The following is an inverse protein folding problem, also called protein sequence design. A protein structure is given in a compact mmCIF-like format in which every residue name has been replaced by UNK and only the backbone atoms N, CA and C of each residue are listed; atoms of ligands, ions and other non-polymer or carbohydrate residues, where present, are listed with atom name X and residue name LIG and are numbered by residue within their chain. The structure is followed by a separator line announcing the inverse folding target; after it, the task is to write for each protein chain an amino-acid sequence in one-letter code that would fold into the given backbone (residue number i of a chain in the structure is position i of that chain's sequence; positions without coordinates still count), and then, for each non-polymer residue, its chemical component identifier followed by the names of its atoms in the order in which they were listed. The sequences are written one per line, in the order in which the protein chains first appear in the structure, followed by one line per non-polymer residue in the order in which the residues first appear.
data_IF_590462630712
#
_entry.id   IF_590462630712
#
_cell.length_a   1.000
_cell.length_b   1.000
_cell.length_c   1.000
_cell.angle_alpha   90.00
_cell.angle_beta   90.00
_cell.angle_gamma   90.00
#
_symmetry.space_group_name_H-M   'P 1'
#
loop_
_entity.id
_entity.type
_entity.pdbx_description
1 polymer ?
#
# COMPACT_ATOMS: atom_id res chain seq x y z
N UNK A 1 15.43 -25.85 59.56
CA UNK A 1 15.87 -24.95 58.62
C UNK A 1 15.33 -23.72 58.03
N UNK A 2 16.28 -22.83 58.62
CA UNK A 2 15.75 -21.30 59.10
C UNK A 2 15.24 -20.47 57.38
N UNK A 3 14.36 -19.87 57.82
CA UNK A 3 13.63 -19.33 56.22
C UNK A 3 14.78 -18.28 55.22
N UNK A 4 15.98 -17.78 56.26
CA UNK A 4 16.93 -16.83 56.03
C UNK A 4 17.94 -17.51 54.87
N UNK A 5 17.60 -19.42 54.92
CA UNK A 5 18.57 -19.97 54.21
C UNK A 5 17.65 -20.52 52.76
N UNK A 6 16.60 -20.06 53.23
CA UNK A 6 15.85 -20.59 52.25
C UNK A 6 16.04 -19.21 50.73
N UNK A 7 15.53 -18.51 51.74
CA UNK A 7 15.72 -17.14 50.72
C UNK A 7 16.79 -16.53 50.05
N UNK A 8 17.92 -16.95 50.52
CA UNK A 8 19.65 -17.10 50.03
C UNK A 8 19.55 -18.16 48.74
N UNK A 9 19.00 -18.97 48.91
CA UNK A 9 18.89 -20.12 47.99
C UNK A 9 18.06 -19.65 46.77
N UNK A 10 17.02 -19.42 46.64
CA UNK A 10 16.20 -19.01 45.90
C UNK A 10 16.86 -17.80 45.22
N UNK A 11 17.40 -16.85 45.68
CA UNK A 11 17.81 -15.69 45.37
C UNK A 11 19.08 -15.79 44.22
N UNK A 12 20.03 -16.79 44.30
CA UNK A 12 21.14 -17.47 44.35
C UNK A 12 20.55 -18.40 42.69
N UNK A 13 19.39 -18.77 42.90
CA UNK A 13 18.94 -20.01 42.17
C UNK A 13 17.75 -18.73 40.74
N UNK A 14 17.72 -17.83 41.27
CA UNK A 14 16.50 -16.85 40.62
C UNK A 14 17.59 -15.68 39.45
N UNK A 15 18.97 -15.52 40.15
CA UNK A 15 20.01 -14.83 39.76
C UNK A 15 20.41 -15.87 38.16
N UNK A 16 20.57 -17.26 38.42
CA UNK A 16 21.29 -17.64 37.63
C UNK A 16 20.12 -18.15 36.46
N UNK A 17 18.77 -18.24 36.57
CA UNK A 17 18.19 -17.86 35.39
C UNK A 17 17.39 -16.84 34.54
N UNK A 18 18.50 -15.70 35.47
CA UNK A 18 18.25 -14.19 35.07
C UNK A 18 19.45 -14.79 33.89
N UNK A 19 20.31 -14.43 34.55
CA UNK A 19 21.82 -14.91 33.56
C UNK A 19 21.85 -15.76 32.42
N UNK A 20 20.86 -17.05 32.89
CA UNK A 20 20.18 -17.91 32.00
C UNK A 20 19.98 -17.78 30.37
N UNK A 21 18.78 -16.53 31.16
CA UNK A 21 18.06 -15.65 29.71
C UNK A 21 18.68 -14.64 28.75
N UNK A 22 19.61 -13.71 29.75
CA UNK A 22 20.43 -12.79 28.97
C UNK A 22 21.58 -13.69 28.11
N UNK A 23 22.19 -14.60 28.32
CA UNK A 23 22.58 -15.48 27.43
C UNK A 23 21.95 -15.91 26.68
N UNK A 24 20.26 -16.44 26.66
CA UNK A 24 19.67 -16.62 25.73
C UNK A 24 19.12 -16.06 24.75
N UNK A 25 18.72 -14.33 25.60
CA UNK A 25 18.18 -13.35 24.37
C UNK A 25 19.13 -12.92 23.59
N UNK A 26 20.58 -12.70 24.02
CA UNK A 26 21.90 -12.03 22.98
C UNK A 26 22.50 -12.92 22.37
N UNK A 27 22.15 -14.25 22.70
CA UNK A 27 23.10 -15.23 21.18
C UNK A 27 22.01 -15.84 20.62
N UNK A 28 21.04 -16.90 21.01
CA UNK A 28 20.44 -17.78 20.30
C UNK A 28 18.72 -16.95 19.64
N UNK A 29 18.29 -16.08 20.27
CA UNK A 29 17.51 -14.99 20.20
C UNK A 29 17.24 -14.42 19.19
N UNK A 30 18.70 -13.67 19.15
CA UNK A 30 18.77 -12.38 18.14
C UNK A 30 19.44 -13.21 17.29
N UNK A 31 20.27 -14.15 16.78
CA UNK A 31 20.54 -14.63 15.80
C UNK A 31 19.41 -15.84 15.09
N UNK A 32 18.40 -16.34 15.97
CA UNK A 32 17.60 -16.51 14.88
C UNK A 32 16.90 -15.56 14.60
N UNK A 33 16.34 -14.41 15.18
CA UNK A 33 15.78 -13.01 14.64
C UNK A 33 16.72 -12.71 13.21
N UNK A 34 18.06 -12.32 13.01
CA UNK A 34 18.87 -11.97 12.25
C UNK A 34 18.27 -13.30 10.66
N UNK A 35 18.78 -14.49 11.01
CA UNK A 35 18.21 -15.50 10.01
C UNK A 35 17.04 -14.95 9.51
N UNK A 36 15.39 -14.44 10.50
CA UNK A 36 14.48 -14.58 9.92
C UNK A 36 14.32 -13.41 9.28
N UNK A 37 14.86 -12.60 9.23
CA UNK A 37 15.08 -11.22 8.79
C UNK A 37 15.10 -11.01 7.41
N UNK A 38 16.74 -11.57 7.40
CA UNK A 38 17.00 -12.10 5.78
C UNK A 38 16.67 -12.98 5.30
N UNK A 39 15.47 -13.68 5.44
CA UNK A 39 14.21 -14.20 4.61
C UNK A 39 13.13 -13.22 4.62
N UNK A 40 12.70 -12.46 5.27
CA UNK A 40 12.03 -11.03 5.02
C UNK A 40 12.55 -10.39 3.88
N UNK A 41 13.94 -9.87 3.84
CA UNK A 41 14.53 -9.41 3.35
C UNK A 41 14.06 -9.42 1.83
N UNK A 42 14.50 -11.38 1.63
CA UNK A 42 14.29 -11.74 -0.08
C UNK A 42 12.68 -11.54 -0.07
N UNK A 43 11.86 -11.91 0.82
CA UNK A 43 10.23 -11.59 0.21
C UNK A 43 9.95 -10.65 -0.02
N UNK A 44 10.52 -9.36 0.35
CA UNK A 44 10.32 -8.21 0.57
C UNK A 44 10.99 -7.34 -1.42
N UNK A 45 12.22 -8.29 -1.60
CA UNK A 45 12.90 -7.65 -3.27
C UNK A 45 11.83 -8.19 -3.84
N UNK A 46 11.40 -9.67 -3.85
CA UNK A 46 10.19 -10.13 -4.72
C UNK A 46 9.17 -9.88 -4.47
N UNK A 47 8.36 -8.96 -3.26
CA UNK A 47 7.27 -8.06 -3.19
C UNK A 47 7.46 -7.01 -3.93
N UNK A 48 9.08 -6.51 -4.43
CA UNK A 48 9.07 -5.17 -5.14
C UNK A 48 8.75 -5.21 -6.60
N UNK A 49 9.50 -6.28 -7.20
CA UNK A 49 9.33 -6.50 -8.82
C UNK A 49 7.62 -7.27 -9.01
N UNK A 50 7.18 -7.86 -8.02
CA UNK A 50 5.73 -8.00 -8.47
C UNK A 50 4.62 -6.92 -8.24
N UNK A 51 5.06 -5.43 -7.44
CA UNK A 51 4.47 -4.41 -7.35
C UNK A 51 3.90 -4.02 -8.58
N UNK A 52 5.64 -3.80 -9.31
CA UNK A 52 5.66 -2.87 -10.23
C UNK A 52 5.33 -4.21 -11.92
N UNK A 53 4.56 -5.09 -11.95
CA UNK A 53 4.98 -6.18 -13.21
C UNK A 53 3.67 -6.95 -12.68
N UNK A 54 2.82 -6.85 -13.70
CA UNK A 54 1.90 -7.60 -13.73
C UNK A 54 1.58 -8.85 -14.19
N UNK A 55 2.66 -9.13 -15.00
CA UNK A 55 2.66 -10.37 -15.60
C UNK A 55 3.22 -11.52 -14.17
N UNK A 56 4.53 -10.85 -13.79
CA UNK A 56 5.06 -11.67 -12.38
C UNK A 56 4.26 -12.08 -11.48
N UNK A 57 3.22 -11.28 -11.27
CA UNK A 57 2.15 -11.40 -10.39
C UNK A 57 1.35 -12.66 -10.66
N UNK A 58 1.02 -12.93 -12.09
CA UNK A 58 0.31 -14.16 -12.76
C UNK A 58 1.17 -15.01 -12.35
N UNK A 59 2.48 -15.37 -12.49
CA UNK A 59 3.05 -16.34 -12.52
C UNK A 59 3.36 -16.60 -10.91
N UNK A 60 3.40 -16.11 -10.17
CA UNK A 60 3.02 -16.01 -8.65
C UNK A 60 1.46 -17.07 -8.08
N UNK A 61 0.42 -16.59 -8.76
CA UNK A 61 -0.27 -17.22 -8.42
C UNK A 61 -0.94 -18.65 -8.96
N UNK A 62 0.15 -18.88 -10.68
CA UNK A 62 0.17 -19.92 -10.67
C UNK A 62 0.79 -20.87 -10.13
N UNK A 63 2.58 -20.67 -9.28
CA UNK A 63 2.96 -21.12 -8.39
C UNK A 63 2.22 -21.61 -7.02
N UNK A 64 1.43 -20.99 -6.94
CA UNK A 64 0.47 -21.21 -5.78
C UNK A 64 -0.56 -22.20 -5.84
N UNK A 65 -0.55 -21.79 -6.74
CA UNK A 65 -2.11 -23.14 -7.40
C UNK A 65 -1.44 -24.31 -7.59
N UNK A 66 -0.57 -24.52 -7.69
CA UNK A 66 0.03 -25.58 -8.36
C UNK A 66 0.87 -26.77 -6.48
N UNK A 67 0.59 -26.10 -5.65
CA UNK A 67 1.13 -26.04 -4.29
C UNK A 67 0.14 -26.61 -3.87
N UNK A 68 -1.18 -26.25 -4.31
CA UNK A 68 -2.85 -26.67 -3.73
C UNK A 68 -2.67 -25.50 -2.80
N UNK A 69 -1.97 -23.81 -2.53
CA UNK A 69 -2.32 -22.86 -1.73
C UNK A 69 -3.12 -21.81 -2.55
N UNK A 70 -4.46 -21.99 -3.17
CA UNK A 70 -5.14 -21.51 -3.93
C UNK A 70 -5.67 -20.38 -3.21
N UNK A 71 -5.13 -18.91 -3.53
CA UNK A 71 -5.33 -17.67 -3.16
C UNK A 71 -6.58 -16.89 -3.46
N UNK A 72 -7.44 -17.08 -2.51
CA UNK A 72 -8.62 -15.85 -2.66
C UNK A 72 -8.19 -14.71 -3.61
N UNK A 73 -9.93 -14.37 -4.44
CA UNK A 73 -9.74 -13.40 -5.04
C UNK A 73 -8.91 -12.10 -4.63
N UNK A 74 -9.49 -12.16 -3.18
CA UNK A 74 -9.09 -10.94 -2.18
C UNK A 74 -7.74 -11.05 -1.28
N UNK A 75 -6.97 -12.05 -1.64
CA UNK A 75 -5.62 -12.08 -0.95
C UNK A 75 -4.45 -10.99 -1.48
N UNK A 76 -4.00 -10.31 -0.49
CA UNK A 76 -2.83 -9.68 -0.73
C UNK A 76 -1.91 -9.92 -1.29
N UNK A 77 -1.37 -9.07 -1.99
CA UNK A 77 0.10 -9.67 -2.76
C UNK A 77 1.48 -9.78 -1.30
N UNK A 78 1.67 -9.16 -0.63
CA UNK A 78 1.78 -9.48 0.82
C UNK A 78 1.94 -10.99 1.23
N UNK A 79 0.54 -11.21 1.17
CA UNK A 79 0.18 -12.68 1.93
C UNK A 79 0.12 -13.76 0.88
N UNK A 80 0.14 -13.28 -0.59
CA UNK A 80 0.76 -14.46 -1.51
C UNK A 80 2.71 -14.52 -1.20
N UNK A 81 3.32 -13.56 -1.40
CA UNK A 81 4.79 -13.93 -0.90
C UNK A 81 5.27 -15.12 0.15
N UNK A 82 4.02 -13.85 1.37
CA UNK A 82 4.74 -15.03 2.37
C UNK A 82 4.23 -16.63 2.51
N UNK A 83 3.06 -16.63 1.80
CA UNK A 83 2.55 -17.81 2.48
C UNK A 83 3.32 -19.05 1.12
N UNK A 84 3.61 -18.48 0.19
CA UNK A 84 4.60 -19.64 -0.91
C UNK A 84 5.71 -19.83 -0.03
N UNK A 85 6.75 -18.79 1.15
CA UNK A 85 7.57 -19.01 1.39
C UNK A 85 7.26 -19.61 2.57
N UNK A 86 6.76 -19.59 3.51
CA UNK A 86 6.41 -19.73 5.19
C UNK A 86 5.61 -21.26 4.81
N UNK A 87 4.24 -21.41 4.30
CA UNK A 87 3.60 -22.80 3.43
C UNK A 87 2.32 -22.90 4.61
N UNK A 88 2.63 -21.73 5.19
CA UNK A 88 0.87 -21.51 6.53
C UNK A 88 0.31 -19.98 6.60
N UNK A 89 -0.47 -20.04 7.19
CA UNK A 89 -1.90 -18.97 7.23
C UNK A 89 -1.90 -19.56 8.94
N UNK A 90 -1.24 -17.86 9.13
CA UNK A 90 -1.76 -17.25 10.79
C UNK A 90 -1.02 -16.07 11.02
N UNK A 91 -1.31 -15.90 12.29
CA UNK A 91 -1.11 -14.25 12.88
C UNK A 91 0.52 -14.07 12.15
N UNK A 92 0.97 -14.59 12.39
CA UNK A 92 2.59 -14.09 11.79
C UNK A 92 2.92 -13.66 10.10
N UNK A 93 2.46 -14.75 9.94
CA UNK A 93 2.50 -14.48 8.32
C UNK A 93 1.78 -12.95 8.09
N UNK A 94 0.74 -13.09 8.40
CA UNK A 94 0.18 -11.66 8.71
C UNK A 94 0.27 -10.21 8.66
N UNK A 95 1.28 -10.75 9.86
CA UNK A 95 2.24 -9.77 10.27
C UNK A 95 3.16 -9.46 9.09
N UNK A 96 4.08 -10.63 8.99
CA UNK A 96 4.97 -10.11 7.59
C UNK A 96 4.30 -9.88 6.40
N UNK A 97 3.48 -9.79 6.07
CA UNK A 97 2.84 -9.56 4.77
C UNK A 97 2.38 -8.06 5.07
N UNK A 98 1.63 -7.77 6.47
CA UNK A 98 2.00 -6.19 6.90
C UNK A 98 2.89 -5.53 6.62
N UNK A 99 4.27 -6.31 6.80
CA UNK A 99 5.35 -5.86 7.22
C UNK A 99 5.82 -5.15 5.32
N UNK A 100 5.54 -6.01 5.30
CA UNK A 100 6.50 -5.97 3.31
C UNK A 100 5.65 -4.63 2.55
N UNK A 101 4.26 -4.39 3.28
CA UNK A 101 3.36 -3.26 2.72
C UNK A 101 3.82 -2.42 3.27
N UNK A 102 3.89 -1.93 4.70
CA UNK A 102 4.38 -0.63 5.16
C UNK A 102 5.88 -0.84 5.29
N UNK A 103 6.67 -1.72 5.10
CA UNK A 103 8.04 -0.99 4.26
C UNK A 103 8.49 -0.73 3.43
N UNK A 104 7.12 -1.34 2.27
CA UNK A 104 7.35 -0.51 0.70
C UNK A 104 7.17 1.06 0.50
N UNK A 105 5.74 1.30 1.95
CA UNK A 105 5.55 2.64 2.01
C UNK A 105 5.96 3.30 2.77
N UNK A 106 7.16 3.39 3.66
CA UNK A 106 8.03 3.79 4.98
C UNK A 106 9.19 3.71 4.87
N UNK A 107 9.79 2.80 4.00
CA UNK A 107 11.36 2.35 4.67
C UNK A 107 12.22 3.28 3.64
N UNK A 108 13.29 4.00 4.08
CA UNK A 108 14.23 4.58 3.40
C UNK A 108 14.36 3.68 2.22
N UNK A 109 14.88 4.06 0.96
CA UNK A 109 15.07 3.69 -0.19
C UNK A 109 16.62 2.55 -0.21
N UNK A 110 17.47 3.28 0.61
CA UNK A 110 18.95 2.98 0.65
C UNK A 110 19.16 2.10 1.89
N UNK A 111 18.00 1.91 2.73
CA UNK A 111 17.78 1.32 3.89
C UNK A 111 17.78 -0.27 3.54
N UNK A 112 18.62 -1.40 4.07
CA UNK A 112 17.94 -2.75 4.47
C UNK A 112 16.37 -2.92 5.20
N UNK A 113 16.00 -3.84 4.61
CA UNK A 113 14.53 -4.11 5.07
C UNK A 113 14.76 -5.09 6.67
N UNK A 114 16.03 -5.63 7.00
CA UNK A 114 16.30 -6.22 8.76
C UNK A 114 16.72 -4.71 9.39
N UNK A 115 17.42 -4.11 9.00
CA UNK A 115 17.69 -2.98 9.56
C UNK A 115 16.84 -1.93 9.81
N UNK A 116 15.95 -1.32 9.17
CA UNK A 116 14.56 -1.38 9.43
C UNK A 116 13.87 -1.79 10.35
N UNK A 117 13.74 -3.14 10.60
CA UNK A 117 12.90 -3.66 11.29
C UNK A 117 13.50 -3.38 12.71
N UNK A 118 14.86 -3.74 12.82
CA UNK A 118 15.79 -3.89 14.07
C UNK A 118 15.43 -1.92 14.59
N UNK A 119 15.56 -1.37 13.66
CA UNK A 119 15.40 0.15 14.36
C UNK A 119 13.98 0.50 14.71
N UNK A 120 13.02 -0.38 14.34
CA UNK A 120 11.45 -0.03 14.69
C UNK A 120 11.50 -1.09 16.32
N UNK A 121 12.68 -1.95 16.37
CA UNK A 121 12.61 -2.28 17.37
C UNK A 121 11.69 -3.87 17.18
N UNK A 122 11.56 -4.35 16.05
CA UNK A 122 10.56 -5.70 15.68
C UNK A 122 9.50 -5.50 14.30
N UNK A 123 9.42 -6.83 14.64
CA UNK A 123 8.12 -6.97 13.25
C UNK A 123 7.10 -6.73 13.39
N UNK A 124 6.62 -6.41 15.06
CA UNK A 124 5.48 -5.98 15.74
C UNK A 124 4.84 -4.43 15.40
N UNK A 125 6.66 -4.11 16.07
CA UNK A 125 6.60 -2.47 16.02
C UNK A 125 6.45 -1.80 14.41
N UNK A 126 6.83 -2.53 13.14
CA UNK A 126 6.75 -2.04 12.23
C UNK A 126 5.14 -2.32 11.92
N UNK A 127 4.72 -3.38 12.15
CA UNK A 127 3.03 -3.51 12.19
C UNK A 127 2.09 -2.68 12.95
N UNK A 128 2.71 -2.15 14.01
CA UNK A 128 1.61 -1.10 14.79
C UNK A 128 1.63 0.08 14.21
N UNK A 129 2.98 0.49 13.59
CA UNK A 129 3.20 1.81 12.37
C UNK A 129 1.78 1.77 11.47
N UNK A 130 1.03 2.74 12.14
CA UNK A 130 -0.08 2.64 11.50
C UNK A 130 -0.36 3.69 10.34
N UNK A 131 -0.71 3.14 9.32
CA UNK A 131 -1.53 4.35 8.52
C UNK A 131 -2.99 4.46 8.82
N UNK A 132 -2.69 5.92 9.55
CA UNK A 132 -3.70 6.55 10.99
C UNK A 132 -4.75 5.99 11.48
N UNK A 133 -5.32 5.98 12.25
CA UNK A 133 -6.44 5.59 13.40
C UNK A 133 -6.31 6.17 14.08
N UNK A 134 -6.52 7.40 13.86
CA UNK A 134 -7.32 8.45 14.97
C UNK A 134 -8.63 8.72 13.97
N UNK A 135 -10.12 8.28 14.24
CA UNK A 135 -10.84 8.78 13.46
C UNK A 135 -12.38 7.78 14.33
N UNK A 136 -12.64 8.27 13.72
CA UNK A 136 -14.59 7.20 14.28
C UNK A 136 -14.11 6.99 13.48
N UNK A 137 -15.20 5.47 13.36
CA UNK A 137 -15.02 4.21 12.16
C UNK A 137 -16.28 5.11 11.09
N UNK A 138 -15.56 5.31 10.37
CA UNK A 138 -16.58 6.13 9.13
C UNK A 138 -16.94 4.84 8.16
N UNK A 139 -18.43 4.88 7.83
CA UNK A 139 -19.08 4.22 7.15
C UNK A 139 -19.09 4.44 5.87
N UNK A 140 -19.50 3.46 4.86
CA UNK A 140 -19.52 3.53 3.44
C UNK A 140 -19.80 4.13 2.81
N UNK A 141 -21.37 4.53 3.50
CA UNK A 141 -21.41 5.95 2.97
C UNK A 141 -20.95 7.33 3.30
N UNK A 142 -20.23 7.70 4.67
CA UNK A 142 -19.28 8.59 4.86
C UNK A 142 -18.49 8.74 3.86
N UNK A 143 -17.47 7.72 3.44
CA UNK A 143 -16.61 7.72 2.05
C UNK A 143 -17.31 8.31 0.89
N UNK A 144 -18.23 7.42 0.73
CA UNK A 144 -18.53 7.96 -0.49
C UNK A 144 -19.14 9.75 -0.74
N UNK A 145 -19.63 9.81 0.46
CA UNK A 145 -20.12 11.66 0.76
C UNK A 145 -18.47 12.38 0.75
N UNK A 146 -17.59 12.03 1.29
CA UNK A 146 -16.05 12.76 0.93
C UNK A 146 -15.71 12.26 -0.26
N UNK A 147 -15.68 11.55 -1.59
CA UNK A 147 -15.61 11.20 -2.22
C UNK A 147 -16.39 12.35 -3.49
N UNK A 148 -17.99 12.64 -3.35
CA UNK A 148 -18.43 13.82 -3.95
C UNK A 148 -17.98 14.85 -3.43
N UNK A 149 -18.11 14.93 -2.34
CA UNK A 149 -17.48 16.56 -2.08
C UNK A 149 -16.38 16.74 -2.85
N UNK A 150 -15.02 15.88 -2.34
CA UNK A 150 -14.02 16.06 -3.21
C UNK A 150 -13.99 16.13 -4.15
N UNK A 151 -14.71 15.73 -5.42
CA UNK A 151 -14.17 15.34 -6.63
C UNK A 151 -15.37 16.42 -7.40
N UNK A 152 -16.31 17.29 -6.57
CA UNK A 152 -17.20 18.15 -6.90
C UNK A 152 -16.19 19.59 -6.53
N UNK A 153 -15.34 19.82 -5.50
CA UNK A 153 -14.43 20.65 -5.20
C UNK A 153 -13.30 20.63 -6.39
N UNK A 154 -13.13 19.70 -6.84
CA UNK A 154 -11.86 19.74 -7.71
C UNK A 154 -12.41 20.42 -8.95
N UNK A 155 -12.62 21.50 -9.38
CA UNK A 155 -13.09 22.15 -10.20
C UNK A 155 -12.17 22.16 -11.54
N UNK A 156 -10.94 21.71 -11.59
CA UNK A 156 -10.31 21.83 -12.65
C UNK A 156 -10.07 19.84 -13.16
N UNK A 157 -10.31 19.30 -13.87
CA UNK A 157 -10.52 18.22 -14.61
C UNK A 157 -9.17 18.01 -14.60
N UNK A 158 -8.02 16.64 -14.49
CA UNK A 158 -7.20 16.06 -14.93
C UNK A 158 -6.64 16.05 -16.36
N UNK A 159 -8.15 15.95 -16.76
CA UNK A 159 -7.87 15.94 -18.49
C UNK A 159 -9.44 15.84 -18.81
N UNK A 160 -10.08 16.60 -20.06
CA UNK A 160 -11.20 16.73 -20.58
C UNK A 160 -10.98 15.47 -22.12
N UNK A 161 -11.63 14.93 -22.31
CA UNK A 161 -12.17 14.10 -23.54
C UNK A 161 -13.52 13.95 -24.07
N UNK A 162 -13.62 13.68 -25.47
CA UNK A 162 -14.78 13.49 -26.08
C UNK A 162 -15.08 11.67 -24.90
N UNK A 163 -15.82 11.83 -24.08
CA UNK A 163 -17.03 10.34 -23.86
C UNK A 163 -16.97 9.84 -25.38
N UNK A 164 -16.79 8.36 -25.43
CA UNK A 164 -17.93 7.69 -26.68
C UNK A 164 -19.53 7.75 -26.22
N UNK A 165 -20.33 7.98 -27.08
CA UNK A 165 -21.55 8.06 -27.57
C UNK A 165 -22.17 6.43 -26.10
N UNK A 166 -21.11 5.25 -25.76
CA UNK A 166 -21.78 4.62 -25.61
C UNK A 166 -21.56 4.66 -23.97
N UNK A 167 -20.70 5.47 -23.47
CA UNK A 167 -20.03 5.80 -21.85
C UNK A 167 -21.27 6.81 -21.61
N UNK A 168 -22.34 6.46 -21.16
CA UNK A 168 -23.08 7.52 -20.72
C UNK A 168 -23.37 7.33 -19.21
N UNK A 169 -23.84 8.09 -18.30
CA UNK A 169 -24.59 7.90 -16.85
C UNK A 169 -25.33 7.58 -16.01
N UNK A 170 -25.75 6.48 -15.47
CA UNK A 170 -26.99 6.38 -15.63
C UNK A 170 -27.66 7.12 -14.84
N UNK A 171 -28.91 7.23 -15.95
CA UNK A 171 -30.34 7.98 -15.40
C UNK A 171 -30.94 8.07 -14.13
N UNK A 172 -31.05 6.74 -13.51
CA UNK A 172 -31.55 6.28 -12.42
C UNK A 172 -30.69 6.47 -11.04
N UNK A 173 -29.77 6.87 -11.32
CA UNK A 173 -28.73 7.02 -9.97
C UNK A 173 -28.53 8.46 -10.25
N UNK A 174 -28.54 8.79 -8.58
CA UNK A 174 -28.01 10.30 -8.40
C UNK A 174 -26.49 10.78 -8.47
N UNK A 175 -25.83 9.92 -9.39
CA UNK A 175 -24.57 10.65 -9.25
C UNK A 175 -24.40 10.65 -11.04
N UNK A 176 -23.93 11.54 -11.43
CA UNK A 176 -23.02 11.20 -12.83
C UNK A 176 -21.90 11.07 -13.01
N UNK A 177 -21.73 9.69 -12.65
CA UNK A 177 -20.57 9.39 -12.91
C UNK A 177 -20.38 7.76 -13.46
N UNK A 178 -19.63 7.60 -14.37
CA UNK A 178 -19.16 6.44 -15.34
C UNK A 178 -17.75 6.06 -14.59
N UNK A 179 -17.63 4.38 -14.59
CA UNK A 179 -16.61 3.79 -14.35
C UNK A 179 -15.76 3.22 -15.23
N UNK A 180 -14.37 3.69 -15.48
CA UNK A 180 -13.99 3.18 -16.65
C UNK A 180 -12.69 1.94 -16.34
N UNK A 181 -12.63 1.44 -17.34
CA UNK A 181 -11.66 0.41 -16.85
C UNK A 181 -10.07 0.70 -18.17
N UNK A 182 -9.50 1.56 -17.28
CA UNK A 182 -7.99 2.02 -18.16
C UNK A 182 -6.67 1.09 -18.61
N UNK A 183 -6.31 0.63 -19.48
CA UNK A 183 -5.49 -0.38 -19.55
C UNK A 183 -4.13 0.89 -19.12
N UNK A 184 -3.23 1.00 -18.72
CA UNK A 184 -1.55 1.47 -18.59
C UNK A 184 -0.92 1.15 -19.40
N UNK A 185 -0.22 1.60 -20.38
CA UNK A 185 0.46 1.33 -21.54
C UNK A 185 1.75 1.97 -20.85
N UNK A 186 3.07 1.24 -21.04
CA UNK A 186 4.61 1.47 -20.90
C UNK A 186 4.96 2.86 -21.27
N UNK A 187 3.96 3.67 -22.22
CA UNK A 187 4.75 4.86 -22.75
C UNK A 187 4.07 6.07 -21.44
N UNK A 188 3.56 5.28 -20.86
CA UNK A 188 2.70 6.18 -19.76
C UNK A 188 1.10 6.40 -20.34
N UNK A 189 0.58 6.05 -21.24
CA UNK A 189 -0.56 6.20 -22.10
C UNK A 189 -1.36 5.52 -21.66
N UNK A 190 -2.64 5.63 -21.38
CA UNK A 190 -4.23 4.88 -20.99
C UNK A 190 -4.94 4.76 -22.22
N UNK A 191 -5.31 3.09 -22.71
CA UNK A 191 -6.58 3.40 -23.45
C UNK A 191 -7.71 3.18 -22.53
N UNK A 192 -8.71 3.39 -22.55
CA UNK A 192 -10.15 3.22 -22.43
C UNK A 192 -10.81 1.79 -23.24
N UNK A 193 -10.92 1.37 -22.20
CA UNK A 193 -11.35 -0.05 -22.63
C UNK A 193 -13.23 -0.63 -22.50
N UNK A 194 -13.45 0.07 -21.68
CA UNK A 194 -14.27 -0.51 -20.63
C UNK A 194 -14.94 0.70 -20.07
N UNK A 195 -16.75 0.84 -20.01
CA UNK A 195 -17.00 1.59 -19.25
C UNK A 195 -18.51 1.40 -18.88
N UNK A 196 -18.70 1.50 -17.55
CA UNK A 196 -19.84 0.67 -16.24
C UNK A 196 -20.53 1.58 -15.61
N UNK A 197 -22.16 2.10 -15.86
CA UNK A 197 -22.88 2.97 -15.13
C UNK A 197 -23.14 2.04 -14.15
N UNK A 198 -23.64 0.93 -13.57
CA UNK A 198 -23.75 0.20 -12.75
C UNK A 198 -24.07 0.89 -11.27
N UNK A 199 -24.71 1.30 -10.58
CA UNK A 199 -24.87 2.13 -9.31
C UNK A 199 -24.04 1.42 -8.02
N UNK A 200 -23.88 0.18 -8.22
CA UNK A 200 -23.00 -0.24 -7.47
C UNK A 200 -21.28 -0.46 -7.36
N UNK A 201 -21.29 -0.19 -8.75
CA UNK A 201 -19.71 -0.38 -9.07
C UNK A 201 -19.89 1.13 -9.28
N UNK A 202 -19.96 2.35 -9.22
CA UNK A 202 -20.17 3.64 -9.13
C UNK A 202 -20.05 3.66 -7.67
N UNK A 203 -20.73 2.97 -6.91
CA UNK A 203 -20.83 3.58 -5.34
C UNK A 203 -19.29 2.91 -5.01
N UNK A 204 -19.07 1.63 -5.12
CA UNK A 204 -17.66 0.95 -4.91
C UNK A 204 -16.47 1.60 -4.92
N UNK A 205 -16.45 2.31 -6.10
CA UNK A 205 -15.29 3.21 -6.90
C UNK A 205 -15.79 4.35 -5.92
N UNK A 206 -16.44 5.37 -5.96
CA UNK A 206 -16.94 6.47 -4.95
C UNK A 206 -16.08 6.37 -2.99
N UNK A 207 -16.75 5.63 -2.60
CA UNK A 207 -16.17 4.49 -1.48
C UNK A 207 -14.68 4.46 -1.58
N UNK A 208 -14.20 3.70 -2.82
CA UNK A 208 -12.29 3.35 -2.82
C UNK A 208 -11.42 5.05 -2.73
N UNK A 209 -12.38 6.24 -3.53
CA UNK A 209 -11.63 7.37 -3.78
C UNK A 209 -12.01 7.91 -2.85
N UNK A 210 -13.13 7.69 -2.01
CA UNK A 210 -13.37 8.92 -0.34
C UNK A 210 -11.88 8.51 0.89
N UNK A 211 -12.37 6.87 0.87
CA UNK A 211 -11.18 6.56 1.64
C UNK A 211 -9.23 7.05 1.09
N UNK A 212 -9.15 6.84 -0.07
CA UNK A 212 -7.75 7.93 -0.60
C UNK A 212 -7.98 9.35 -0.16
N UNK A 213 -8.89 10.21 -0.14
CA UNK A 213 -8.89 11.40 -0.13
C UNK A 213 -9.09 11.80 1.68
N UNK A 214 -9.70 10.78 2.41
CA UNK A 214 -9.28 10.92 3.83
C UNK A 214 -7.97 10.39 4.53
N UNK A 215 -7.50 9.28 4.40
CA UNK A 215 -6.45 8.97 4.12
C UNK A 215 -5.32 10.39 4.02
N UNK A 216 -5.30 10.73 2.50
CA UNK A 216 -4.40 11.71 2.36
C UNK A 216 -4.69 13.01 3.04
N UNK A 217 -5.92 13.51 3.50
CA UNK A 217 -5.96 14.81 4.57
C UNK A 217 -5.58 14.41 5.38
N UNK A 218 -5.36 13.28 5.94
CA UNK A 218 -5.03 13.21 7.40
C UNK A 218 -3.33 13.03 7.41
N UNK A 219 -2.93 12.38 6.30
CA UNK A 219 -1.08 12.18 6.06
C UNK A 219 -0.84 13.91 5.55
N UNK A 220 -1.40 14.60 5.14
CA UNK A 220 -1.15 16.06 4.95
C UNK A 220 -1.28 16.62 6.49
N UNK A 221 -2.60 16.60 7.20
CA UNK A 221 -2.89 17.28 8.62
C UNK A 221 -1.50 16.78 9.53
N UNK A 222 -1.19 15.29 9.43
CA UNK A 222 0.16 14.95 10.46
C UNK A 222 1.73 14.95 9.51
N UNK A 223 1.71 15.63 8.27
CA UNK A 223 2.93 16.16 7.49
C UNK A 223 3.03 17.21 8.24
N UNK A 224 1.82 18.32 8.13
CA UNK A 224 1.55 19.42 9.13
C UNK A 224 2.26 20.10 11.18
N UNK A 225 2.02 18.91 11.26
CA UNK A 225 1.93 18.96 13.14
C UNK A 225 3.74 18.13 12.73
N UNK A 226 4.16 17.35 11.93
CA UNK A 226 5.75 16.93 12.12
C UNK A 226 6.45 18.60 11.01
N UNK A 227 5.84 19.33 10.43
CA UNK A 227 6.16 20.47 10.30
C UNK A 227 7.00 21.29 10.88
N UNK A 228 6.36 21.10 11.88
CA UNK A 228 7.22 22.79 12.64
C UNK A 228 8.37 22.61 12.99
N UNK A 229 8.65 21.74 13.28
CA UNK A 229 10.71 21.50 13.47
C UNK A 229 11.69 21.44 12.55
N UNK A 230 10.76 21.49 11.20
CA UNK A 230 11.88 21.41 9.97
C UNK A 230 11.07 22.50 8.68
N UNK A 231 11.18 23.36 9.22
CA UNK A 231 10.56 24.94 8.33
C UNK A 231 11.53 24.66 7.57
N UNK A 232 11.59 24.85 6.44
CA UNK A 232 11.79 25.25 4.55
C UNK A 232 13.22 24.71 4.18
N UNK A 233 12.68 23.45 3.41
CA UNK A 233 13.24 23.38 1.99
C UNK A 233 12.19 22.84 1.13
N UNK A 234 11.52 24.03 0.94
CA UNK A 234 11.35 24.82 -0.35
C UNK A 234 11.53 23.49 -1.42
N UNK A 235 9.96 23.62 -1.86
CA UNK A 235 10.10 23.37 -3.56
C UNK A 235 8.77 22.89 -3.78
N UNK A 236 7.77 21.51 -2.57
CA UNK A 236 6.94 20.56 -3.40
C UNK A 236 5.67 21.13 -3.16
N UNK A 237 5.39 22.32 -3.36
CA UNK A 237 3.66 22.57 -3.52
C UNK A 237 3.42 23.44 -4.66
N UNK A 238 4.42 23.75 -5.43
CA UNK A 238 4.25 23.89 -6.98
C UNK A 238 4.69 22.55 -7.93
N UNK A 239 4.84 21.43 -7.63
CA UNK A 239 5.24 20.68 -8.41
C UNK A 239 4.34 19.53 -9.17
N UNK A 240 3.03 19.19 -8.54
CA UNK A 240 2.15 18.83 -8.36
C UNK A 240 1.19 18.77 -9.37
N UNK A 241 0.88 20.27 -9.95
CA UNK A 241 -0.06 20.41 -11.04
C UNK A 241 1.17 20.40 -12.59
N UNK A 242 1.88 20.70 -12.78
CA UNK A 242 2.74 20.85 -13.80
C UNK A 242 2.83 19.62 -14.48
N UNK A 243 3.29 18.83 -13.84
CA UNK A 243 3.61 17.04 -14.34
C UNK A 243 2.93 16.06 -15.09
N UNK A 244 1.60 16.52 -14.83
CA UNK A 244 -0.01 15.96 -16.09
C UNK A 244 0.42 16.59 -17.31
N UNK A 245 0.85 18.41 -17.07
CA UNK A 245 0.90 18.45 -18.35
C UNK A 245 2.25 18.72 -19.18
N UNK A 246 3.12 18.44 -18.44
CA UNK A 246 4.72 18.31 -19.52
C UNK A 246 4.64 17.37 -20.23
N UNK A 247 3.73 16.05 -19.98
CA UNK A 247 3.94 14.79 -21.02
C UNK A 247 2.48 14.96 -22.38
N UNK A 248 1.23 15.74 -22.02
CA UNK A 248 0.64 16.05 -22.97
C UNK A 248 1.07 17.43 -24.01
N UNK A 249 1.85 17.00 -25.03
CA UNK A 249 1.78 17.91 -26.53
C UNK A 249 0.78 17.13 -27.10
N UNK A 250 0.10 17.71 -27.97
CA UNK A 250 -0.74 16.80 -28.67
C UNK A 250 -0.12 16.87 -29.88
N UNK A 251 0.59 15.95 -30.37
CA UNK A 251 0.64 15.37 -31.60
C UNK A 251 -0.67 14.84 -32.49
N UNK A 252 -1.19 16.11 -32.94
CA UNK A 252 -2.63 16.05 -33.77
C UNK A 252 -1.97 15.65 -34.87
N UNK A 253 -1.79 13.81 -35.90
CA UNK A 253 -1.19 14.07 -37.10
C UNK A 253 -2.68 14.65 -37.91
N UNK A 254 -3.09 15.59 -38.02
CA UNK A 254 -4.02 15.98 -39.69
C UNK A 254 -3.23 15.35 -40.88
N UNK A 255 -3.83 13.73 -41.33
CA UNK A 255 -3.65 13.62 -42.62
C UNK A 255 -4.37 14.58 -43.48
N UNK A 256 -3.82 15.61 -43.80
CA UNK A 256 -4.06 16.52 -44.94
C UNK A 256 -4.17 15.72 -46.21
N UNK A 257 -4.84 14.92 -46.78
CA UNK A 257 -5.05 15.32 -48.28
C UNK A 257 -6.06 16.28 -48.78
N UNK A 258 -5.25 17.56 -49.63
CA UNK A 258 -5.89 17.99 -50.41
C UNK A 258 -5.32 18.22 -51.47
N UNK A 259 -6.13 17.79 -52.58
CA UNK A 259 -6.79 18.41 -53.81
C UNK A 259 -5.60 18.02 -55.00
N UNK A 260 -6.27 17.54 -56.54
CA UNK A 260 -6.90 18.79 -56.90
C UNK A 260 -8.23 18.22 -57.19
N UNK A 261 -9.26 19.67 -58.01
CA UNK A 261 -10.39 20.10 -58.73
C UNK A 261 -9.36 19.82 -60.55
N UNK A 262 -10.79 19.05 -60.94
CA UNK A 262 -11.43 19.46 -62.18
C UNK A 262 -12.57 18.74 -62.53
#
# INVERSE_FOLDING_TARGET
MSDTNYKVQLEQTLDQISAARAVWEEGTLKSSNDELYAILERCFEIYKQMKEDTAKRRSLNSLLTDRNMKPRTSTSLGIKVIRYVFGKEGNREQAFARLLTIAYDLKPAEQSLASYIQQCGGVEEVRRTSKVKDGKTMTADDYKQIAVMGLNMARIPVASFNLPEFIQPNSEYDEDYVVGLIRCNPDGTGDLLFGNNDAKVIDTVLVASGKYLDQKAQDDQKGLQVADVAKRRTEDVRSFAPKLFASMSPKLHINGLAVPAE
#
